data_IF_963513621084
#
_entry.id   IF_963513621084
#
_cell.length_a   1.000
_cell.length_b   1.000
_cell.length_c   1.000
_cell.angle_alpha   90.00
_cell.angle_beta   90.00
_cell.angle_gamma   90.00
#
_symmetry.space_group_name_H-M   'P 1'
#
loop_
_entity.id
_entity.type
_entity.pdbx_description
1 polymer ?
#
# COMPACT_ATOMS: atom_id res chain seq x y z
N UNK A 1 -3.93 7.25 26.03
CA UNK A 1 -4.95 7.63 26.99
C UNK A 1 -4.25 6.83 28.77
N UNK A 2 -4.06 5.26 28.76
CA UNK A 2 -3.91 4.62 30.02
C UNK A 2 -2.00 4.66 30.22
N UNK A 3 -1.10 4.70 29.38
CA UNK A 3 0.10 4.87 28.94
C UNK A 3 0.46 6.62 29.66
N UNK A 4 -0.41 7.75 29.51
CA UNK A 4 -0.17 8.88 29.73
C UNK A 4 -0.81 9.04 31.22
N UNK A 5 -1.49 8.34 31.69
CA UNK A 5 -2.43 8.79 33.08
C UNK A 5 -1.32 7.91 34.08
N UNK A 6 -0.49 7.01 33.36
CA UNK A 6 0.35 6.46 34.15
C UNK A 6 1.93 6.98 34.25
N UNK A 7 2.35 7.92 33.59
CA UNK A 7 2.91 8.83 33.75
C UNK A 7 3.13 10.02 34.57
N UNK A 8 1.98 9.78 34.67
CA UNK A 8 1.64 11.18 36.29
C UNK A 8 1.80 10.87 36.97
N UNK A 9 2.01 9.73 37.49
CA UNK A 9 2.06 9.22 38.74
C UNK A 9 3.29 9.45 39.57
N UNK A 10 3.81 9.31 40.59
CA UNK A 10 5.13 9.59 41.32
C UNK A 10 5.94 8.11 41.01
N UNK A 11 6.78 8.11 40.82
CA UNK A 11 7.60 6.44 40.08
C UNK A 11 8.23 6.29 41.69
N UNK A 12 8.28 7.05 42.65
CA UNK A 12 8.88 6.41 43.98
C UNK A 12 7.62 5.51 44.95
N UNK A 13 6.54 5.78 44.78
CA UNK A 13 5.25 5.23 45.41
C UNK A 13 4.38 4.36 44.60
N UNK A 14 4.79 4.23 42.91
CA UNK A 14 3.98 3.61 41.88
C UNK A 14 4.89 2.85 40.82
N UNK A 15 6.21 2.75 41.15
CA UNK A 15 7.38 1.95 40.22
C UNK A 15 6.78 0.75 40.17
N UNK A 16 5.93 0.06 40.95
CA UNK A 16 5.44 -1.49 39.60
C UNK A 16 4.51 -1.56 38.83
N UNK A 17 3.24 -0.71 39.37
CA UNK A 17 2.32 -0.36 38.64
C UNK A 17 2.90 0.07 37.13
N UNK A 18 3.49 0.71 36.82
CA UNK A 18 4.51 1.81 35.76
C UNK A 18 5.62 0.86 35.25
N UNK A 19 6.04 0.26 35.49
CA UNK A 19 6.56 -1.33 34.98
C UNK A 19 5.46 -2.21 33.76
N UNK A 20 4.66 -2.75 35.40
CA UNK A 20 3.05 -3.12 34.17
C UNK A 20 3.05 -2.85 33.78
N UNK A 21 2.64 -1.45 33.32
CA UNK A 21 1.66 -0.58 32.34
C UNK A 21 3.14 -0.90 31.21
N UNK A 22 4.17 -0.32 31.24
CA UNK A 22 5.29 -0.52 30.15
C UNK A 22 5.36 -1.73 29.68
N UNK A 23 4.86 -2.87 30.35
CA UNK A 23 5.01 -4.25 30.04
C UNK A 23 3.52 -4.52 28.84
N UNK A 24 2.34 -4.11 29.47
CA UNK A 24 0.91 -4.30 28.70
C UNK A 24 1.18 -3.82 27.29
N UNK A 25 1.69 -2.17 27.35
CA UNK A 25 1.90 -1.42 26.39
C UNK A 25 2.96 -2.29 25.18
N UNK A 26 4.04 -2.83 25.63
CA UNK A 26 4.90 -3.52 24.62
C UNK A 26 4.29 -5.18 24.16
N UNK A 27 3.87 -5.81 25.18
CA UNK A 27 2.58 -6.81 24.74
C UNK A 27 1.52 -6.18 23.41
N UNK A 28 0.41 -5.61 24.14
CA UNK A 28 -0.32 -4.71 22.90
C UNK A 28 0.36 -4.24 21.18
N UNK A 29 1.48 -3.71 21.36
CA UNK A 29 2.06 -3.27 20.19
C UNK A 29 2.28 -4.63 19.86
N UNK A 30 3.20 -5.79 20.25
CA UNK A 30 3.70 -6.56 19.55
C UNK A 30 2.09 -7.83 19.03
N UNK A 31 0.88 -7.72 19.81
CA UNK A 31 0.36 -8.55 19.25
C UNK A 31 -0.47 -7.44 18.13
N UNK A 32 -0.44 -6.23 17.89
CA UNK A 32 -0.99 -5.03 16.96
C UNK A 32 -0.04 -5.98 15.69
N UNK A 33 1.29 -5.78 15.43
CA UNK A 33 2.46 -6.03 14.66
C UNK A 33 2.16 -7.29 13.93
N UNK A 34 2.13 -8.50 15.22
CA UNK A 34 1.45 -9.83 14.83
C UNK A 34 0.09 -9.91 13.94
N UNK A 35 -1.19 -9.21 14.23
CA UNK A 35 -1.87 -8.93 13.57
C UNK A 35 -2.04 -8.16 12.47
N UNK A 36 -1.43 -7.40 12.19
CA UNK A 36 -0.90 -6.86 10.78
C UNK A 36 -0.65 -7.64 9.76
N UNK A 37 0.58 -8.66 10.01
CA UNK A 37 1.22 -9.21 9.46
C UNK A 37 0.72 -10.30 9.17
N UNK A 38 -0.75 -10.86 10.17
CA UNK A 38 -1.51 -11.92 9.21
C UNK A 38 -2.55 -11.12 8.04
N UNK A 39 -2.72 -9.73 8.28
CA UNK A 39 -3.41 -9.14 6.74
C UNK A 39 -2.55 -8.83 6.03
N UNK A 40 -1.66 -9.44 6.09
CA UNK A 40 -0.50 -8.91 4.32
C UNK A 40 -1.13 -9.72 3.22
N UNK A 41 -1.09 -8.87 2.15
CA UNK A 41 -1.82 -9.65 1.23
C UNK A 41 -0.26 -9.10 -0.09
N UNK A 42 -0.50 -10.08 -1.19
CA UNK A 42 0.74 -9.88 -2.05
C UNK A 42 -0.14 -8.68 -2.89
N UNK A 43 0.57 -7.70 -3.47
CA UNK A 43 0.25 -7.02 -4.82
C UNK A 43 -0.31 -7.74 -5.86
N UNK A 44 0.22 -8.79 -6.31
CA UNK A 44 -0.10 -9.66 -7.29
C UNK A 44 -1.73 -9.15 -7.75
N UNK A 45 -2.41 -9.61 -6.33
CA UNK A 45 -3.70 -9.61 -6.47
C UNK A 45 -4.48 -8.37 -6.97
N UNK A 46 -3.56 -7.35 -6.85
CA UNK A 46 -4.04 -5.79 -7.55
C UNK A 46 -3.17 -5.91 -9.07
N UNK A 47 -2.11 -6.27 -9.20
CA UNK A 47 -1.78 -6.40 -10.58
C UNK A 47 -2.32 -7.09 -11.91
N UNK A 48 -2.54 -8.18 -10.97
CA UNK A 48 -3.28 -9.24 -12.19
C UNK A 48 -4.18 -8.54 -13.53
N UNK A 49 -5.07 -7.68 -12.89
CA UNK A 49 -5.92 -7.18 -13.69
C UNK A 49 -5.10 -6.11 -14.52
N UNK A 50 -4.00 -5.45 -14.50
CA UNK A 50 -3.98 -4.29 -15.37
C UNK A 50 -3.26 -4.59 -16.54
N UNK A 51 -2.82 -6.03 -16.95
CA UNK A 51 -2.05 -6.36 -18.41
C UNK A 51 -3.67 -6.67 -19.18
N UNK A 52 -4.82 -6.39 -18.53
CA UNK A 52 -6.11 -6.72 -19.59
C UNK A 52 -6.11 -5.06 -19.57
N UNK A 53 -6.74 -4.85 -18.92
CA UNK A 53 -7.24 -3.10 -18.81
C UNK A 53 -6.20 -2.64 -19.49
N UNK A 54 -5.02 -2.21 -19.85
CA UNK A 54 -3.72 -1.49 -20.08
C UNK A 54 -3.87 -1.45 -21.84
N UNK A 55 -4.39 -3.30 -22.10
CA UNK A 55 -3.53 -3.68 -23.45
C UNK A 55 -5.55 -3.17 -24.25
N UNK A 56 -6.25 -2.94 -23.23
CA UNK A 56 -8.02 -3.05 -24.12
C UNK A 56 -8.18 -1.52 -24.21
N UNK A 57 -7.50 -0.33 -23.06
CA UNK A 57 -7.62 0.70 -23.07
C UNK A 57 -6.51 1.62 -24.19
N UNK A 58 -5.34 0.61 -24.65
CA UNK A 58 -4.51 1.59 -25.39
C UNK A 58 -5.19 1.02 -26.83
N UNK A 59 -6.01 -0.60 -26.99
CA UNK A 59 -6.29 -0.18 -28.21
C UNK A 59 -6.77 0.26 -28.40
N UNK A 60 -8.25 0.98 -27.87
CA UNK A 60 -8.98 2.28 -27.94
C UNK A 60 -8.52 2.95 -28.54
N UNK A 61 -7.59 3.55 -27.84
CA UNK A 61 -6.59 4.90 -28.04
C UNK A 61 -5.90 5.32 -29.16
N UNK A 62 -5.88 3.81 -30.19
CA UNK A 62 -4.93 3.48 -30.78
C UNK A 62 -3.31 3.79 -30.72
N UNK A 63 -2.77 3.37 -29.04
CA UNK A 63 -1.19 3.58 -29.16
C UNK A 63 -0.84 2.30 -28.38
N UNK A 64 0.30 2.08 -28.55
CA UNK A 64 1.30 0.97 -28.55
C UNK A 64 2.23 0.92 -27.28
N UNK A 65 1.69 0.23 -26.44
CA UNK A 65 2.38 0.17 -24.93
C UNK A 65 2.34 -1.03 -24.35
N UNK A 66 3.88 -1.26 -23.89
CA UNK A 66 3.74 -2.30 -22.98
C UNK A 66 4.24 -1.78 -21.42
N UNK A 67 3.69 -3.07 -20.91
CA UNK A 67 3.32 -2.58 -19.27
C UNK A 67 4.37 -3.62 -18.54
N UNK A 68 4.91 -3.15 -17.77
CA UNK A 68 6.19 -3.37 -16.67
C UNK A 68 5.45 -3.76 -15.73
N UNK A 69 5.72 -4.37 -14.42
CA UNK A 69 5.09 -4.90 -13.39
C UNK A 69 6.35 -5.29 -12.57
N UNK A 70 6.82 -4.48 -11.90
CA UNK A 70 7.78 -4.44 -10.57
C UNK A 70 7.22 -4.94 -9.22
N UNK A 71 7.89 -5.22 -8.34
CA UNK A 71 7.14 -5.58 -6.92
C UNK A 71 5.85 -6.30 -7.01
N UNK A 72 5.72 -7.27 -7.97
CA UNK A 72 4.24 -8.38 -7.49
C UNK A 72 3.78 -8.74 -6.08
N UNK A 73 4.96 -9.31 -5.63
CA UNK A 73 4.73 -10.36 -4.16
C UNK A 73 5.31 -8.98 -3.15
N UNK A 74 5.56 -7.93 -3.21
CA UNK A 74 5.38 -7.12 -2.15
C UNK A 74 4.09 -6.91 -1.49
N UNK A 75 3.94 -7.34 -0.13
CA UNK A 75 2.83 -7.55 0.75
C UNK A 75 2.34 -6.19 1.51
N UNK A 76 1.36 -5.72 1.05
CA UNK A 76 0.12 -5.07 2.00
C UNK A 76 -0.51 -5.37 2.46
N UNK A 77 -1.09 -4.40 3.63
CA UNK A 77 -2.00 -4.69 4.33
C UNK A 77 -3.50 -4.49 3.83
N UNK A 78 -4.80 -5.57 3.47
CA UNK A 78 -5.75 -5.74 2.75
C UNK A 78 -6.02 -4.73 2.35
N UNK A 79 -6.69 -3.49 3.68
CA UNK A 79 -7.56 -2.77 3.71
C UNK A 79 -6.91 -1.74 2.63
N UNK A 80 -5.71 -1.42 2.86
CA UNK A 80 -4.83 -0.53 1.78
C UNK A 80 -4.75 -0.88 0.45
N UNK A 81 -4.91 -2.02 0.29
CA UNK A 81 -4.86 -2.94 -1.46
C UNK A 81 -6.43 -2.08 -1.72
N UNK A 82 -7.84 -2.96 -0.98
CA UNK A 82 -8.90 -2.53 -1.55
C UNK A 82 -8.87 -1.19 -1.87
N UNK A 83 -8.41 0.24 -0.88
CA UNK A 83 -8.54 1.56 -0.96
C UNK A 83 -7.43 2.28 -2.49
N UNK A 84 -6.53 1.53 -2.75
CA UNK A 84 -5.37 1.96 -3.66
C UNK A 84 -5.73 1.35 -4.87
N UNK A 85 -6.84 0.40 -5.16
CA UNK A 85 -7.58 0.05 -6.21
C UNK A 85 -7.82 0.87 -7.72
N UNK A 86 -8.74 1.66 -7.20
CA UNK A 86 -9.14 2.74 -7.67
C UNK A 86 -8.24 3.99 -8.41
N UNK A 87 -7.35 4.63 -7.27
CA UNK A 87 -6.44 5.45 -7.37
C UNK A 87 -5.37 5.30 -8.45
N UNK A 88 -5.13 4.12 -8.50
CA UNK A 88 -3.93 3.61 -9.08
C UNK A 88 -4.77 3.06 -10.64
N UNK A 89 -5.32 2.55 -10.63
CA UNK A 89 -6.51 2.50 -12.26
C UNK A 89 -6.69 3.78 -12.59
N UNK A 90 -6.91 4.95 -11.99
CA UNK A 90 -6.88 6.47 -12.24
C UNK A 90 -6.01 6.95 -13.18
N UNK A 91 -4.65 7.08 -12.44
CA UNK A 91 -3.33 6.73 -12.82
C UNK A 91 -2.73 6.48 -13.92
N UNK A 92 -3.08 5.05 -13.79
CA UNK A 92 -3.12 4.46 -15.03
C UNK A 92 -3.45 4.64 -16.38
N UNK A 93 -4.99 5.22 -16.32
CA UNK A 93 -5.76 5.44 -17.44
C UNK A 93 -5.15 7.19 -17.30
N UNK A 94 -5.01 7.72 -16.90
CA UNK A 94 -3.90 9.36 -17.19
C UNK A 94 -3.34 9.22 -17.42
N UNK A 95 -1.82 8.36 -17.83
CA UNK A 95 -0.73 7.64 -17.96
C UNK A 95 -1.03 7.07 -19.98
N UNK A 96 -2.36 6.47 -20.42
CA UNK A 96 -3.09 6.09 -21.65
C UNK A 96 -3.23 7.01 -21.85
N UNK A 97 -4.30 7.89 -21.56
CA UNK A 97 -4.58 9.57 -22.13
C UNK A 97 -4.26 10.22 -22.43
N UNK A 98 -3.42 10.72 -21.64
CA UNK A 98 -2.56 11.65 -21.65
C UNK A 98 -1.41 11.85 -21.60
N UNK A 99 -0.82 11.08 -20.91
CA UNK A 99 0.75 11.00 -21.09
C UNK A 99 1.35 10.07 -22.13
N UNK A 100 0.76 9.48 -22.73
CA UNK A 100 1.79 8.94 -23.73
C UNK A 100 0.79 9.43 -25.20
N UNK A 101 1.84 9.43 -26.01
CA UNK A 101 1.92 9.99 -27.40
C UNK A 101 1.71 9.09 -28.37
N UNK A 102 0.65 9.21 -29.45
CA UNK A 102 0.19 8.25 -30.75
C UNK A 102 1.78 8.00 -31.31
N UNK A 103 1.69 7.32 -31.73
CA UNK A 103 3.24 6.04 -32.36
C UNK A 103 2.88 6.96 -33.49
N UNK A 104 2.46 7.92 -34.51
CA UNK A 104 3.16 8.66 -35.29
C UNK A 104 4.12 10.04 -34.65
N UNK A 105 3.82 10.33 -33.65
CA UNK A 105 4.47 11.52 -32.80
C UNK A 105 4.93 11.22 -31.53
N UNK A 106 5.97 10.04 -31.51
CA UNK A 106 6.80 9.68 -30.81
C UNK A 106 8.14 10.18 -31.86
N UNK A 107 9.15 10.04 -31.08
CA UNK A 107 10.42 10.40 -31.63
C UNK A 107 10.94 8.71 -31.75
N UNK A 108 11.57 8.77 -32.85
CA UNK A 108 11.96 7.06 -32.84
C UNK A 108 13.11 7.09 -31.95
N UNK A 109 12.86 6.02 -30.97
CA UNK A 109 13.87 5.28 -30.13
C UNK A 109 15.38 5.49 -30.99
N UNK A 110 16.72 5.79 -30.89
CA UNK A 110 17.93 5.68 -31.18
C UNK A 110 18.58 4.44 -30.51
#
# INVERSE_FOLDING_TARGET
>A
MLAQRSSELDPVNHGDLITSMGQLQRNARDLQESVMSIRMMPMEYVFSRYPRLVRDLAGKLGKQVELTLVGSSTELDKSLIERIIDPLTHLVRNSLDHGIELPEKRPRRR
#
